data_IF_812116989589
#
_entry.id   IF_812116989589
#
_cell.length_a   1.000
_cell.length_b   1.000
_cell.length_c   1.000
_cell.angle_alpha   90.00
_cell.angle_beta   90.00
_cell.angle_gamma   90.00
#
_symmetry.space_group_name_H-M   'P 1'
#
loop_
_entity.id
_entity.type
_entity.pdbx_description
1 polymer ?
#
# COMPACT_ATOMS: atom_id res chain seq x y z
N UNK A 1 20.55 -5.61 19.80
CA UNK A 1 20.48 -4.79 18.38
C UNK A 1 19.44 -6.10 17.60
N UNK A 2 18.48 -5.99 17.74
CA UNK A 2 17.83 -7.34 16.70
C UNK A 2 18.59 -7.01 14.67
N UNK A 3 18.10 -7.88 14.19
CA UNK A 3 18.78 -8.16 12.77
C UNK A 3 18.09 -7.19 11.88
N UNK A 4 16.51 -6.65 11.85
CA UNK A 4 15.77 -5.74 11.74
C UNK A 4 16.84 -4.28 11.58
N UNK A 5 16.98 -3.82 13.36
CA UNK A 5 18.16 -3.06 13.38
C UNK A 5 19.18 -2.94 13.03
N UNK A 6 19.57 -3.91 12.77
CA UNK A 6 20.85 -3.52 12.19
C UNK A 6 21.07 -3.54 10.78
N UNK A 7 19.86 -3.83 10.07
CA UNK A 7 19.69 -3.55 8.38
C UNK A 7 19.27 -2.41 8.01
N UNK A 8 18.35 -1.76 9.06
CA UNK A 8 17.90 -0.75 9.09
C UNK A 8 19.00 0.41 9.08
N UNK A 9 19.86 0.09 9.89
CA UNK A 9 20.92 0.97 10.34
C UNK A 9 22.04 1.21 8.85
N UNK A 10 22.15 -0.43 8.56
CA UNK A 10 23.36 -0.16 6.91
C UNK A 10 22.30 0.19 5.76
N UNK A 11 21.10 0.35 5.74
CA UNK A 11 20.14 0.94 4.37
C UNK A 11 20.07 2.37 5.33
N UNK A 12 19.95 3.06 6.04
CA UNK A 12 20.12 4.56 6.38
C UNK A 12 21.82 5.34 6.45
N UNK A 13 22.75 4.04 7.09
CA UNK A 13 23.97 4.77 7.28
C UNK A 13 24.87 4.33 6.15
N UNK A 14 24.35 3.74 4.99
CA UNK A 14 24.96 3.41 3.73
C UNK A 14 26.35 2.35 3.93
N UNK A 15 26.26 1.31 4.44
CA UNK A 15 27.52 0.59 4.86
C UNK A 15 27.39 -0.07 3.17
N UNK A 16 29.07 -0.24 3.24
CA UNK A 16 29.30 -0.67 1.99
C UNK A 16 29.45 -2.34 1.74
N UNK A 17 29.32 -2.74 2.70
CA UNK A 17 29.04 -4.51 2.37
C UNK A 17 27.58 -4.70 2.08
N UNK A 18 27.01 -3.90 1.95
CA UNK A 18 26.16 -4.01 1.46
C UNK A 18 25.53 -3.78 -0.59
N UNK A 19 26.84 -3.25 -0.55
CA UNK A 19 27.41 -3.50 -2.25
C UNK A 19 27.51 -4.74 -2.78
N UNK A 20 27.92 -5.75 -1.73
CA UNK A 20 27.88 -7.09 -2.87
C UNK A 20 26.62 -7.88 -2.69
N UNK A 21 25.19 -7.07 -2.41
CA UNK A 21 24.15 -7.78 -2.68
C UNK A 21 23.82 -7.00 -4.19
N UNK A 22 24.38 -6.15 -4.83
CA UNK A 22 23.99 -5.15 -5.80
C UNK A 22 23.39 -6.09 -7.14
N UNK A 23 23.94 -7.36 -7.22
CA UNK A 23 23.43 -8.30 -8.95
C UNK A 23 21.86 -8.84 -7.68
N UNK A 24 21.64 -9.20 -6.72
CA UNK A 24 20.37 -9.42 -6.29
C UNK A 24 19.40 -8.43 -5.99
N UNK A 25 19.78 -6.85 -6.36
CA UNK A 25 19.28 -6.06 -6.07
C UNK A 25 18.11 -6.05 -7.68
N UNK A 26 19.50 -5.99 -8.81
CA UNK A 26 18.99 -6.46 -9.89
C UNK A 26 18.32 -7.06 -10.39
N UNK A 27 18.57 -8.63 -10.35
CA UNK A 27 17.43 -9.27 -10.04
C UNK A 27 15.87 -9.29 -9.57
N UNK A 28 16.23 -8.89 -8.07
CA UNK A 28 14.47 -8.06 -7.36
C UNK A 28 13.95 -7.30 -8.81
N UNK A 29 14.56 -5.97 -9.17
CA UNK A 29 14.04 -5.46 -9.75
C UNK A 29 13.49 -5.92 -11.41
N UNK A 30 14.04 -7.06 -12.26
CA UNK A 30 14.08 -7.59 -13.31
C UNK A 30 12.96 -8.34 -13.16
N UNK A 31 12.89 -9.03 -11.87
CA UNK A 31 11.29 -10.16 -11.45
C UNK A 31 10.07 -9.17 -10.94
N UNK A 32 10.39 -8.12 -10.55
CA UNK A 32 9.34 -6.80 -10.42
C UNK A 32 8.78 -6.84 -11.83
N UNK A 33 10.13 -6.08 -12.52
CA UNK A 33 9.13 -5.82 -13.80
C UNK A 33 8.62 -6.34 -14.41
N UNK A 34 8.97 -7.61 -14.84
CA UNK A 34 8.28 -8.87 -15.57
C UNK A 34 7.21 -9.43 -14.77
N UNK A 35 6.56 -9.03 -13.89
CA UNK A 35 5.45 -9.26 -13.23
C UNK A 35 4.72 -7.99 -13.84
N UNK A 36 5.13 -6.71 -13.68
CA UNK A 36 4.32 -6.01 -13.73
C UNK A 36 4.03 -6.11 -14.90
N UNK A 37 4.61 -6.20 -16.36
CA UNK A 37 4.52 -6.64 -17.49
C UNK A 37 3.18 -7.34 -17.74
N UNK A 38 3.16 -8.44 -17.28
CA UNK A 38 2.48 -10.08 -17.34
C UNK A 38 0.86 -9.55 -16.67
N UNK A 39 0.88 -8.25 -15.89
CA UNK A 39 -0.67 -8.13 -15.33
C UNK A 39 -1.54 -7.36 -16.17
N UNK A 40 -2.61 -7.61 -16.48
CA UNK A 40 -4.02 -6.48 -16.75
C UNK A 40 -3.96 -6.18 -15.93
N UNK A 41 -4.89 -4.82 -15.96
CA UNK A 41 -5.38 -4.02 -14.68
C UNK A 41 -6.71 -4.33 -14.92
N UNK A 42 -8.15 -4.52 -14.16
CA UNK A 42 -9.01 -4.28 -14.29
C UNK A 42 -9.51 -3.33 -13.12
N UNK A 43 -10.83 -3.09 -14.00
CA UNK A 43 -12.06 -1.79 -13.52
C UNK A 43 -12.95 -2.61 -12.23
N UNK A 44 -13.03 -2.12 -10.98
CA UNK A 44 -13.91 -2.34 -10.00
C UNK A 44 -15.36 -1.41 -10.75
N UNK A 45 -15.74 -1.08 -11.33
CA UNK A 45 -16.17 0.13 -11.69
C UNK A 45 -16.90 1.21 -11.06
N UNK A 46 -15.77 1.89 -10.16
CA UNK A 46 -15.76 3.18 -9.79
C UNK A 46 -14.21 3.77 -9.82
N UNK A 47 -14.28 4.81 -9.60
CA UNK A 47 -12.87 5.22 -9.33
C UNK A 47 -11.91 4.90 -8.01
N UNK A 48 -11.07 4.54 -8.35
CA UNK A 48 -9.58 4.07 -7.86
C UNK A 48 -8.73 5.42 -7.28
N UNK A 49 -8.49 5.41 -5.87
CA UNK A 49 -7.14 6.16 -5.45
C UNK A 49 -6.43 5.29 -4.57
N UNK A 50 -4.97 5.28 -5.18
CA UNK A 50 -4.43 4.48 -4.28
C UNK A 50 -3.51 5.29 -3.41
N UNK A 51 -3.20 5.32 -2.40
CA UNK A 51 -1.93 5.40 -1.35
C UNK A 51 -1.06 4.38 -0.63
N UNK A 52 -0.01 4.80 -1.34
CA UNK A 52 1.52 3.98 -0.72
C UNK A 52 2.90 4.32 -0.67
N UNK A 53 4.08 3.75 -0.70
CA UNK A 53 5.37 4.25 -0.38
C UNK A 53 6.21 3.06 -1.19
N UNK A 54 7.30 3.40 -1.20
CA UNK A 54 8.15 2.95 -2.23
C UNK A 54 9.29 2.28 -1.14
N UNK A 55 9.07 2.61 -0.12
CA UNK A 55 9.90 2.00 1.04
C UNK A 55 9.24 0.88 1.93
N UNK A 56 10.46 0.33 2.07
CA UNK A 56 10.41 -0.77 3.81
C UNK A 56 10.21 0.23 5.15
N UNK A 57 9.17 -0.33 5.81
CA UNK A 57 8.84 0.76 6.94
C UNK A 57 7.62 1.27 6.82
N UNK A 58 7.38 2.11 8.21
CA UNK A 58 6.06 2.43 8.66
C UNK A 58 6.58 4.10 7.41
N UNK A 59 5.48 4.70 7.13
CA UNK A 59 5.61 5.81 6.39
C UNK A 59 4.11 6.96 5.94
N UNK A 60 3.45 7.06 7.75
CA UNK A 60 2.34 7.06 7.51
C UNK A 60 1.35 7.00 6.61
N UNK A 61 1.04 6.12 6.27
CA UNK A 61 0.11 5.63 5.28
C UNK A 61 -1.30 5.52 6.08
N UNK A 62 -1.51 4.90 7.04
CA UNK A 62 -2.93 5.72 8.05
C UNK A 62 -3.37 6.80 7.77
N UNK A 63 -2.68 7.58 8.50
CA UNK A 63 -3.09 9.00 8.80
C UNK A 63 -3.69 9.06 7.39
N UNK A 64 -2.78 9.14 6.32
CA UNK A 64 -3.05 10.10 4.90
C UNK A 64 -3.93 9.68 4.81
N UNK A 65 -4.41 7.95 4.51
CA UNK A 65 -5.69 6.87 3.91
C UNK A 65 -6.99 7.37 4.61
N UNK A 66 -6.76 7.92 5.86
CA UNK A 66 -7.82 8.32 6.82
C UNK A 66 -8.28 10.12 6.67
N UNK A 67 -7.23 10.77 6.59
CA UNK A 67 -7.74 12.20 5.93
C UNK A 67 -8.02 12.21 4.75
N UNK A 68 -7.63 11.36 3.42
CA UNK A 68 -8.13 11.17 2.16
C UNK A 68 -9.97 11.13 1.91
N UNK A 69 -9.66 9.75 3.14
CA UNK A 69 -11.28 9.30 2.87
C UNK A 69 -11.85 10.49 3.35
N UNK A 70 -11.84 11.07 4.66
CA UNK A 70 -12.41 12.03 5.37
C UNK A 70 -12.63 12.99 4.18
N UNK A 71 -11.75 13.54 3.41
CA UNK A 71 -11.49 14.56 2.39
C UNK A 71 -12.77 14.60 1.47
N UNK A 72 -13.00 13.12 0.89
CA UNK A 72 -13.82 12.80 -0.26
C UNK A 72 -15.14 12.55 0.27
N UNK A 73 -15.18 11.99 1.59
CA UNK A 73 -16.91 11.74 2.35
C UNK A 73 -16.96 13.15 2.63
N UNK A 74 -16.76 14.19 3.12
CA UNK A 74 -16.98 15.65 3.10
C UNK A 74 -17.66 15.74 2.11
N UNK A 75 -17.17 16.02 0.88
CA UNK A 75 -17.74 15.61 -0.45
C UNK A 75 -18.60 14.98 -1.25
N UNK A 76 -19.02 14.49 -0.62
CA UNK A 76 -19.95 13.25 -0.90
C UNK A 76 -19.86 12.36 -1.44
N UNK A 77 -18.59 11.74 -1.32
CA UNK A 77 -18.61 10.40 -2.14
C UNK A 77 -18.77 9.08 -0.91
N UNK A 78 -19.26 8.35 -1.62
CA UNK A 78 -19.71 6.45 -0.95
C UNK A 78 -18.35 6.30 -0.92
N UNK A 79 -17.55 6.12 -0.02
CA UNK A 79 -16.11 5.78 0.15
C UNK A 79 -15.77 4.06 0.55
N UNK A 80 -15.04 3.28 -0.11
CA UNK A 80 -14.95 2.08 0.40
C UNK A 80 -12.85 2.44 0.40
N UNK A 81 -12.61 1.49 1.20
CA UNK A 81 -11.21 1.13 1.54
C UNK A 81 -10.99 -0.41 1.19
N UNK A 82 -9.88 -0.62 0.41
CA UNK A 82 -9.47 -1.81 0.36
C UNK A 82 -7.80 -1.95 0.75
N UNK A 83 -7.93 -3.26 1.56
CA UNK A 83 -6.39 -3.06 2.54
C UNK A 83 -5.88 -4.97 1.99
N UNK A 84 -5.13 -5.22 2.85
CA UNK A 84 -4.42 -7.20 2.36
C UNK A 84 -5.09 -7.84 3.75
N UNK A 85 -5.47 -7.40 4.81
CA UNK A 85 -5.88 -8.06 6.17
C UNK A 85 -3.60 -8.20 5.97
N UNK A 86 -2.98 -7.70 6.56
CA UNK A 86 -1.56 -8.19 6.71
C UNK A 86 -1.65 -8.77 7.88
N UNK A 87 -1.05 -9.79 8.36
CA UNK A 87 -1.73 -10.58 9.98
C UNK A 87 -3.00 -11.02 10.27
N UNK A 88 -3.90 -10.75 9.57
CA UNK A 88 -5.28 -11.56 9.51
C UNK A 88 -5.48 -12.63 8.48
N UNK A 89 -6.04 -12.98 9.09
CA UNK A 89 -6.59 -14.89 8.80
C UNK A 89 -8.48 -14.19 8.46
N UNK A 90 -8.47 -13.81 7.61
CA UNK A 90 -10.06 -14.26 7.17
C UNK A 90 -10.71 -15.43 7.04
N UNK A 91 -11.83 -16.01 7.70
CA UNK A 91 -11.91 -16.84 6.84
C UNK A 91 -12.55 -17.23 5.57
N UNK A 92 -12.91 -15.80 4.97
CA UNK A 92 -13.30 -16.39 3.22
C UNK A 92 -12.59 -15.17 2.89
N UNK A 93 -12.07 -15.25 1.76
CA UNK A 93 -11.90 -13.60 0.72
C UNK A 93 -12.70 -13.21 -0.55
N UNK A 94 -13.44 -12.39 -1.05
CA UNK A 94 -12.78 -11.07 0.34
C UNK A 94 -13.69 -11.08 1.35
N UNK A 95 -13.04 -10.27 2.35
CA UNK A 95 -14.13 -10.01 3.18
C UNK A 95 -14.33 -8.73 3.71
N UNK A 96 -15.51 -8.18 3.93
CA UNK A 96 -15.87 -7.13 4.47
C UNK A 96 -15.86 -7.04 6.08
N UNK A 97 -15.08 -6.44 6.96
CA UNK A 97 -14.45 -5.95 8.17
C UNK A 97 -15.92 -5.03 8.51
N UNK A 98 -16.48 -5.40 9.91
CA UNK A 98 -17.70 -5.01 10.81
C UNK A 98 -16.87 -4.54 11.92
N UNK A 99 -17.04 -3.28 12.57
CA UNK A 99 -17.06 -2.58 14.21
C UNK A 99 -16.37 -4.07 14.94
N UNK A 100 -16.99 -5.02 14.78
CA UNK A 100 -16.69 -6.24 15.93
C UNK A 100 -15.51 -7.43 15.81
N UNK A 101 -15.22 -6.58 14.22
CA UNK A 101 -13.73 -7.88 13.68
C UNK A 101 -12.92 -7.71 14.37
N UNK A 102 -12.34 -8.96 14.83
CA UNK A 102 -10.91 -9.26 15.79
C UNK A 102 -9.77 -8.90 14.66
N UNK A 103 -8.89 -8.08 15.21
CA UNK A 103 -7.69 -7.88 14.14
C UNK A 103 -6.88 -9.29 14.01
N UNK A 104 -6.71 -9.90 14.67
CA UNK A 104 -6.17 -11.41 14.18
C UNK A 104 -7.21 -12.18 12.75
N UNK A 105 -8.65 -11.64 12.67
CA UNK A 105 -9.26 -11.92 11.27
C UNK A 105 -8.88 -10.75 10.13
N UNK A 106 -9.42 -9.99 10.52
CA UNK A 106 -9.13 -8.43 10.33
C UNK A 106 -7.73 -7.49 8.96
N UNK A 107 -6.68 -7.98 9.95
CA UNK A 107 -5.59 -7.46 10.30
C UNK A 107 -5.70 -6.10 11.11
N UNK A 108 -4.28 -5.73 12.08
CA UNK A 108 -4.77 -4.35 12.92
C UNK A 108 -4.55 -3.29 12.40
N UNK A 109 -3.99 -2.91 10.82
CA UNK A 109 -4.01 -1.90 10.48
C UNK A 109 -5.55 -2.00 9.52
N UNK A 110 -6.36 -2.65 8.67
CA UNK A 110 -7.59 -2.39 8.33
C UNK A 110 -8.54 -2.35 9.24
N UNK A 111 -8.30 -2.99 10.49
CA UNK A 111 -9.42 -2.90 11.92
C UNK A 111 -9.30 -1.59 12.49
N UNK A 112 -7.67 -0.85 12.90
CA UNK A 112 -7.93 0.22 13.24
C UNK A 112 -8.52 1.66 11.84
N UNK A 113 -8.27 1.44 10.71
CA UNK A 113 -9.30 2.28 9.72
C UNK A 113 -10.48 2.01 9.36
N UNK A 114 -10.87 1.00 9.84
CA UNK A 114 -12.22 0.86 9.73
C UNK A 114 -13.39 1.58 11.05
N UNK A 115 -12.78 1.19 12.35
CA UNK A 115 -12.63 1.55 13.36
C UNK A 115 -12.88 3.44 13.54
N UNK A 116 -12.09 3.92 12.80
CA UNK A 116 -11.30 5.14 12.62
C UNK A 116 -12.32 5.62 12.07
N UNK A 117 -12.95 5.53 10.33
CA UNK A 117 -13.24 6.29 9.79
C UNK A 117 -14.98 5.89 9.72
N UNK A 118 -15.24 5.30 10.25
CA UNK A 118 -16.77 4.41 9.83
C UNK A 118 -17.04 3.96 8.87
N UNK A 119 -16.37 3.97 7.70
CA UNK A 119 -16.57 3.55 6.36
C UNK A 119 -15.97 2.27 5.68
N UNK A 120 -16.93 1.37 5.43
CA UNK A 120 -16.44 0.21 4.50
C UNK A 120 -15.74 -0.22 4.49
N UNK A 121 -15.08 -0.85 4.93
CA UNK A 121 -13.65 -1.76 4.60
C UNK A 121 -13.31 -2.97 3.88
N UNK A 122 -12.90 -3.61 2.77
CA UNK A 122 -12.64 -4.83 2.67
C UNK A 122 -11.28 -5.47 2.80
N UNK A 123 -10.84 -6.41 3.15
CA UNK A 123 -9.85 -7.01 3.07
C UNK A 123 -9.84 -8.52 2.23
N UNK A 124 -8.88 -8.46 0.93
CA UNK A 124 -8.42 -9.36 0.31
C UNK A 124 -6.87 -9.40 -0.14
N UNK A 125 -6.29 -10.99 -0.62
CA UNK A 125 -5.11 -10.65 -1.22
C UNK A 125 -5.13 -10.22 -2.46
N UNK A 126 -6.33 -10.54 -3.38
CA UNK A 126 -6.72 -9.59 -4.42
C UNK A 126 -7.69 -8.52 -4.05
N UNK A 127 -7.23 -7.15 -4.47
CA UNK A 127 -7.81 -6.04 -4.04
C UNK A 127 -8.71 -5.58 -5.40
N UNK A 128 -8.50 -6.53 -6.56
CA UNK A 128 -9.85 -6.62 -7.34
C UNK A 128 -11.05 -6.79 -6.76
N UNK A 129 -11.08 -8.03 -5.96
CA UNK A 129 -11.92 -8.67 -5.34
C UNK A 129 -12.71 -7.43 -4.44
N UNK A 130 -11.84 -7.67 -3.40
CA UNK A 130 -12.47 -6.61 -2.04
C UNK A 130 -12.94 -5.30 -2.53
N UNK A 131 -12.19 -4.35 -4.03
CA UNK A 131 -13.62 -3.88 -4.34
C UNK A 131 -14.41 -3.79 -5.11
N UNK A 132 -14.24 -4.33 -5.57
CA UNK A 132 -16.16 -5.21 -6.42
C UNK A 132 -16.98 -5.38 -4.82
N UNK A 133 -16.55 -5.89 -4.11
CA UNK A 133 -17.66 -6.45 -2.92
C UNK A 133 -17.77 -4.85 -2.59
N UNK A 134 -17.08 -4.09 -2.42
CA UNK A 134 -17.29 -2.66 -2.19
C UNK A 134 -18.14 -1.80 -2.79
N UNK A 135 -18.37 -1.86 -4.04
CA UNK A 135 -19.05 -1.41 -5.31
C UNK A 135 -20.62 -1.96 -5.40
N UNK A 136 -20.36 -3.12 -5.03
CA UNK A 136 -21.42 -4.28 -5.50
C UNK A 136 -22.74 -4.34 -4.36
N UNK A 137 -21.97 -4.30 -3.02
CA UNK A 137 -22.78 -4.69 -1.84
C UNK A 137 -22.63 -3.38 -0.86
N UNK A 138 -21.42 -2.67 -0.92
CA UNK A 138 -21.70 -1.29 -0.14
C UNK A 138 -22.15 0.13 -0.97
N UNK A 139 -22.67 -0.19 -2.23
CA UNK A 139 -22.69 0.94 -2.85
C UNK A 139 -21.43 1.79 -2.95
N UNK A 140 -20.26 1.91 -2.65
CA UNK A 140 -19.41 2.83 -2.99
C UNK A 140 -19.24 2.85 -4.31
N UNK A 141 -19.17 4.64 -4.47
CA UNK A 141 -18.83 5.00 -5.69
C UNK A 141 -17.20 5.85 -5.30
N UNK A 142 -16.44 5.45 -4.95
CA UNK A 142 -15.39 5.86 -4.51
C UNK A 142 -14.82 5.03 -3.67
N UNK A 143 -13.02 4.52 -4.69
CA UNK A 143 -12.08 3.28 -3.58
C UNK A 143 -11.06 3.89 -3.03
N UNK A 144 -10.72 3.40 -1.54
CA UNK A 144 -9.31 4.17 -1.91
C UNK A 144 -8.61 2.95 -1.31
N UNK A 145 -7.08 2.56 -1.85
CA UNK A 145 -6.46 1.56 -1.62
C UNK A 145 -5.37 1.86 -0.71
N UNK A 146 -5.52 1.24 0.16
CA UNK A 146 -4.29 1.15 1.17
C UNK A 146 -3.18 0.46 1.05
N UNK A 147 -1.69 0.62 0.46
CA UNK A 147 -0.26 0.21 0.47
C UNK A 147 -0.74 -0.21 -1.01
N UNK A 148 -1.48 0.35 -2.05
CA UNK A 148 -2.00 -0.47 -3.22
C UNK A 148 -0.84 -0.56 -4.05
N UNK A 149 0.56 0.59 -4.00
CA UNK A 149 1.23 1.06 -5.29
C UNK A 149 1.47 -0.07 -6.46
N UNK A 150 1.93 -1.84 -5.56
CA UNK A 150 2.13 -2.67 -5.63
C UNK A 150 1.22 -3.78 -6.59
N UNK A 151 0.33 -3.28 -6.44
CA UNK A 151 -1.23 -4.24 -6.93
C UNK A 151 -1.76 -3.37 -7.87
N UNK A 152 -1.10 -4.38 -9.20
CA UNK A 152 -1.34 -3.63 -10.41
C UNK A 152 -2.87 -4.21 -11.40
N UNK A 153 -3.42 -5.08 -10.70
CA UNK A 153 -4.73 -5.81 -11.03
C UNK A 153 -5.54 -5.05 -10.89
N UNK A 154 -5.72 -4.25 -9.86
CA UNK A 154 -6.84 -3.27 -9.72
C UNK A 154 -6.51 -1.80 -10.61
N UNK A 155 -7.22 -1.40 -11.78
CA UNK A 155 -7.06 -0.44 -12.98
C UNK A 155 -7.20 0.55 -11.21
N UNK A 156 -6.10 1.88 -11.56
CA UNK A 156 -6.25 2.96 -10.74
C UNK A 156 -6.29 3.86 -11.42
N UNK A 157 -6.98 5.12 -10.78
CA UNK A 157 -7.14 6.47 -12.00
C UNK A 157 -5.92 7.73 -10.96
N UNK A 158 -6.07 7.42 -9.47
CA UNK A 158 -5.10 8.57 -8.99
C UNK A 158 -4.09 7.58 -8.11
N UNK A 159 -2.78 7.41 -8.33
CA UNK A 159 -1.64 7.17 -7.55
C UNK A 159 -1.42 8.03 -6.47
N UNK A 160 -1.21 8.36 -5.22
CA UNK A 160 -0.68 8.94 -3.87
C UNK A 160 0.53 8.27 -3.36
N UNK A 161 1.85 8.79 -3.84
CA UNK A 161 3.07 8.46 -3.12
C UNK A 161 3.32 9.12 -1.36
N UNK A 162 3.59 8.67 -0.63
CA UNK A 162 4.11 9.07 0.51
C UNK A 162 5.46 8.57 0.77
N UNK A 163 5.88 9.72 1.21
CA UNK A 163 7.55 9.92 1.32
C UNK A 163 7.90 10.36 3.07
N UNK A 164 8.12 9.37 3.78
CA UNK A 164 8.93 10.07 5.09
C UNK A 164 9.72 11.07 4.80
N UNK A 165 9.42 12.28 5.53
CA UNK A 165 10.63 13.32 5.50
C UNK A 165 11.57 13.23 5.96
N UNK A 166 11.53 12.65 7.41
CA UNK A 166 12.53 12.26 8.31
C UNK A 166 13.64 11.11 7.75
N UNK A 167 12.81 10.08 7.39
CA UNK A 167 13.53 8.66 7.02
C UNK A 167 14.58 8.88 5.74
N UNK A 168 13.47 9.86 4.23
CA UNK A 168 14.10 9.95 2.96
C UNK A 168 14.10 8.56 2.38
N UNK A 169 14.98 8.32 1.52
CA UNK A 169 14.99 7.11 0.85
C UNK A 169 16.43 6.27 1.24
N UNK A 170 16.91 6.41 2.80
CA UNK A 170 18.22 5.57 2.70
C UNK A 170 19.55 6.12 1.22
N UNK A 171 19.91 4.52 1.38
CA UNK A 171 21.13 4.68 0.11
C UNK A 171 20.51 4.69 -0.59
N UNK A 172 19.31 4.68 -1.32
CA UNK A 172 18.63 5.16 -2.61
C UNK A 172 18.61 3.72 -3.21
N UNK A 173 18.92 2.61 -3.27
CA UNK A 173 19.05 1.64 -4.01
C UNK A 173 17.56 0.47 -3.60
N UNK A 174 17.38 -0.28 -4.21
CA UNK A 174 16.25 -1.10 -4.18
C UNK A 174 16.71 -1.95 -3.88
N UNK A 175 15.67 -3.09 -2.86
CA UNK A 175 16.08 -4.31 -1.71
C UNK A 175 16.93 -5.35 -3.07
N UNK A 176 17.57 -5.72 -2.04
CA UNK A 176 18.02 -5.68 -0.81
C UNK A 176 19.28 -4.92 -0.37
N UNK A 177 19.85 -4.12 -1.30
CA UNK A 177 21.01 -3.46 -0.97
C UNK A 177 20.44 -1.98 -0.12
N UNK A 178 18.98 -1.76 -0.35
CA UNK A 178 18.54 -0.37 0.28
C UNK A 178 16.87 -0.74 0.51
N UNK A 179 16.53 0.19 1.48
CA UNK A 179 15.35 0.04 1.64
C UNK A 179 14.12 0.18 0.68
N UNK A 180 14.38 0.19 -0.99
CA UNK A 180 13.07 0.66 -1.61
C UNK A 180 12.74 -0.32 -2.17
N UNK A 181 11.32 -0.41 -2.35
CA UNK A 181 10.95 -1.81 -3.20
C UNK A 181 10.56 -1.32 -4.63
N UNK A 182 10.77 0.23 -4.52
CA UNK A 182 10.48 0.49 -6.47
C UNK A 182 11.44 1.76 -6.32
N UNK A 183 12.44 2.00 -7.56
CA UNK A 183 13.63 2.80 -7.54
C UNK A 183 13.04 3.98 -7.44
N UNK A 184 13.61 5.10 -7.02
CA UNK A 184 12.96 6.75 -6.57
C UNK A 184 12.68 7.14 -7.70
N UNK A 185 13.01 7.15 -8.65
CA UNK A 185 12.20 7.46 -10.81
C UNK A 185 10.62 7.01 -10.28
N UNK A 186 10.46 6.06 -9.67
CA UNK A 186 8.78 5.88 -9.61
C UNK A 186 8.01 7.37 -8.74
N UNK A 187 8.50 8.08 -8.23
CA UNK A 187 8.06 9.41 -7.98
C UNK A 187 7.83 9.94 -8.98
N UNK A 188 8.27 9.91 -10.04
CA UNK A 188 8.05 11.17 -11.17
C UNK A 188 6.98 10.54 -12.34
N UNK A 189 6.26 9.05 -11.76
CA UNK A 189 5.32 8.53 -12.55
C UNK A 189 4.11 8.38 -11.70
N UNK A 190 3.98 9.04 -10.84
CA UNK A 190 2.65 9.06 -9.72
C UNK A 190 2.27 10.54 -10.05
N UNK A 191 0.65 10.62 -9.29
CA UNK A 191 -0.29 12.00 -9.75
C UNK A 191 0.47 12.78 -8.45
N UNK A 192 0.50 12.19 -7.41
CA UNK A 192 0.68 13.29 -6.55
C UNK A 192 1.78 12.76 -5.56
N UNK A 193 2.73 13.23 -4.91
CA UNK A 193 3.66 12.79 -3.89
C UNK A 193 3.16 14.05 -2.47
N UNK A 194 3.49 12.91 -1.23
CA UNK A 194 3.28 13.69 -0.03
C UNK A 194 4.91 13.23 0.54
N UNK A 195 4.96 14.50 1.24
CA UNK A 195 6.78 14.13 2.37
C UNK A 195 5.62 14.65 3.74
N UNK A 196 5.58 13.69 4.37
CA UNK A 196 5.31 14.11 5.98
C UNK A 196 6.60 13.93 7.00
#
# INVERSE_FOLDING_TARGET
MSLEQRINAAWYGRARWLLLLLPLTYLFRCIAALRRHFISPQSCGAPVIVVGNISVGGSGKTPAVLALADFCRDRGYRVGIVSRGYGGQAPHYPYLLDETTDPSIGGDEPCLIARRSGLPVAVAPDRLAAAKLLVEHQQCNLIIGDDGLQHYRLARDIEVLLIDGERGFGNGFCLPVGPLREPISRASSVDLTIIN
#
